data_IF_065504379836
#
_entry.id   IF_065504379836
#
_cell.length_a   1.000
_cell.length_b   1.000
_cell.length_c   1.000
_cell.angle_alpha   90.00
_cell.angle_beta   90.00
_cell.angle_gamma   90.00
#
_symmetry.space_group_name_H-M   'P 1'
#
loop_
_entity.id
_entity.type
_entity.pdbx_description
1 polymer ?
#
# COMPACT_ATOMS: atom_id res chain seq x y z
N UNK A 1 -11.52 -16.19 -12.46
CA UNK A 1 -10.12 -16.72 -12.78
C UNK A 1 -9.95 -15.75 -13.93
N UNK A 2 -8.91 -14.89 -13.62
CA UNK A 2 -8.35 -14.76 -15.25
C UNK A 2 -7.92 -15.89 -15.82
N UNK A 3 -8.58 -15.67 -17.18
CA UNK A 3 -8.59 -16.37 -18.48
C UNK A 3 -6.90 -16.00 -19.49
N UNK A 4 -6.82 -15.24 -19.33
CA UNK A 4 -5.16 -14.77 -19.79
C UNK A 4 -4.37 -14.07 -18.89
N UNK A 5 -3.31 -14.01 -19.73
CA UNK A 5 -1.93 -13.97 -18.93
C UNK A 5 -1.85 -12.05 -19.07
N UNK A 6 -2.62 -11.32 -20.27
CA UNK A 6 -2.76 -9.99 -19.86
C UNK A 6 -4.07 -9.38 -18.66
N UNK A 7 -4.68 -10.36 -18.35
CA UNK A 7 -6.06 -10.30 -17.33
C UNK A 7 -5.49 -10.47 -15.82
N UNK A 8 -4.28 -11.38 -16.24
CA UNK A 8 -3.38 -11.41 -14.64
C UNK A 8 -2.59 -10.48 -14.62
N UNK A 9 -2.03 -10.10 -15.29
CA UNK A 9 -0.86 -8.72 -15.23
C UNK A 9 -1.74 -7.47 -14.43
N UNK A 10 -3.23 -6.83 -15.51
CA UNK A 10 -4.06 -6.29 -14.97
C UNK A 10 -4.35 -6.37 -13.68
N UNK A 11 -4.72 -7.83 -12.96
CA UNK A 11 -5.54 -7.46 -11.85
C UNK A 11 -3.85 -7.37 -10.55
N UNK A 12 -2.60 -7.83 -10.98
CA UNK A 12 -1.31 -7.47 -10.37
C UNK A 12 -1.15 -6.14 -9.94
N UNK A 13 -1.33 -5.31 -11.28
CA UNK A 13 -0.84 -4.16 -11.20
C UNK A 13 -1.96 -3.39 -10.44
N UNK A 14 -3.21 -3.57 -10.86
CA UNK A 14 -4.18 -3.10 -10.37
C UNK A 14 -4.04 -2.88 -8.30
N UNK A 15 -3.84 -4.36 -7.94
CA UNK A 15 -3.56 -4.92 -6.44
C UNK A 15 -2.21 -3.75 -6.17
N UNK A 16 -1.18 -4.20 -6.42
CA UNK A 16 0.03 -3.48 -6.32
C UNK A 16 0.00 -2.10 -6.38
N UNK A 17 -1.22 -0.95 -7.49
CA UNK A 17 -0.99 0.25 -7.59
C UNK A 17 -1.70 0.06 -6.26
N UNK A 18 -2.97 -0.20 -5.32
CA UNK A 18 -3.44 -0.15 -3.96
C UNK A 18 -2.62 -0.43 -3.00
N UNK A 19 -1.55 -0.92 -2.84
CA UNK A 19 -0.21 -0.78 -1.63
C UNK A 19 0.24 -0.18 -2.13
N UNK A 20 0.50 1.06 -3.01
CA UNK A 20 1.35 2.31 -3.12
C UNK A 20 0.51 3.26 -3.20
N UNK A 21 -0.46 3.30 -3.19
CA UNK A 21 -1.61 3.87 -2.70
C UNK A 21 -1.89 4.55 -1.25
N UNK A 22 -2.22 3.39 -0.39
CA UNK A 22 -2.23 3.31 0.72
C UNK A 22 -1.08 3.63 1.50
N UNK A 23 0.22 3.19 0.94
CA UNK A 23 1.70 3.72 1.64
C UNK A 23 1.94 5.24 1.38
N UNK A 24 0.82 5.79 0.60
CA UNK A 24 1.61 7.10 -0.37
C UNK A 24 0.91 7.78 1.16
N UNK A 25 -0.01 7.84 1.78
CA UNK A 25 -0.73 8.46 3.27
C UNK A 25 0.50 8.46 4.06
N UNK A 26 0.83 7.35 4.60
CA UNK A 26 2.04 7.32 5.18
C UNK A 26 3.47 8.15 4.79
N UNK A 27 3.57 8.32 3.75
CA UNK A 27 4.86 9.07 3.42
C UNK A 27 4.50 10.28 3.18
N UNK A 28 3.73 10.98 3.21
CA UNK A 28 3.02 12.42 3.37
C UNK A 28 3.07 12.32 4.61
N UNK A 29 2.52 11.65 5.84
CA UNK A 29 2.63 12.44 7.35
C UNK A 29 4.26 12.13 7.73
N UNK A 30 4.91 11.32 7.27
CA UNK A 30 6.32 11.03 7.17
C UNK A 30 7.26 13.05 7.00
N UNK A 31 6.52 13.09 5.89
CA UNK A 31 6.88 14.32 5.16
C UNK A 31 6.47 15.28 6.28
N UNK A 32 5.87 15.38 6.60
CA UNK A 32 4.91 16.49 7.39
C UNK A 32 5.98 16.66 8.73
N UNK A 33 6.32 15.94 9.21
CA UNK A 33 7.07 15.44 10.69
C UNK A 33 8.32 15.58 10.39
N UNK A 34 9.11 15.47 9.21
CA UNK A 34 10.54 15.79 8.51
C UNK A 34 11.00 17.37 8.51
N UNK A 35 9.55 18.12 7.40
CA UNK A 35 9.87 19.07 7.53
C UNK A 35 9.25 20.43 8.87
N UNK A 36 8.84 19.90 10.24
CA UNK A 36 8.41 19.97 11.17
C UNK A 36 9.59 21.23 11.89
N UNK A 37 9.33 22.49 11.71
CA UNK A 37 10.80 23.03 13.02
C UNK A 37 10.20 23.24 14.53
N UNK A 38 11.51 23.63 15.00
CA UNK A 38 11.28 23.86 16.59
C UNK A 38 9.69 24.84 16.88
N UNK A 39 9.15 25.24 16.43
CA UNK A 39 8.14 26.08 17.01
C UNK A 39 6.61 24.79 16.41
N UNK A 40 6.65 24.13 15.80
CA UNK A 40 5.55 23.57 14.71
C UNK A 40 5.28 23.11 15.61
N UNK A 41 3.74 22.07 15.90
CA UNK A 41 3.26 20.95 17.23
C UNK A 41 3.88 19.81 16.40
N UNK A 42 4.75 19.14 16.89
CA UNK A 42 5.11 17.50 17.01
C UNK A 42 3.98 16.51 17.21
N UNK A 43 3.57 17.21 18.14
CA UNK A 43 2.71 15.84 19.03
C UNK A 43 1.32 15.43 17.95
N UNK A 44 0.84 16.81 17.42
CA UNK A 44 -0.03 16.52 16.70
C UNK A 44 0.26 16.00 15.15
N UNK A 45 1.79 16.46 14.72
CA UNK A 45 2.17 15.88 13.38
C UNK A 45 2.51 13.87 13.34
N UNK A 46 3.08 13.45 14.95
CA UNK A 46 3.43 12.19 15.27
C UNK A 46 2.09 11.44 15.33
N UNK A 47 1.00 11.80 16.08
CA UNK A 47 -0.20 11.47 16.20
C UNK A 47 -1.08 10.97 14.65
N UNK A 48 -1.19 12.27 13.75
CA UNK A 48 -1.26 11.51 12.27
C UNK A 48 -0.21 10.54 11.60
N UNK A 49 0.69 10.82 11.94
CA UNK A 49 1.61 9.68 11.77
C UNK A 49 1.27 8.55 12.10
N UNK A 50 0.99 8.11 12.95
CA UNK A 50 0.49 7.02 13.70
C UNK A 50 -0.86 6.85 13.35
N UNK A 51 -1.79 7.34 13.10
CA UNK A 51 -2.50 7.06 12.55
C UNK A 51 -2.96 6.76 10.86
N UNK A 52 -2.08 7.21 10.37
CA UNK A 52 -1.63 6.88 8.78
C UNK A 52 -1.01 5.32 9.00
N UNK A 53 0.00 5.32 9.87
CA UNK A 53 0.97 3.85 9.78
C UNK A 53 -0.58 2.82 10.81
N UNK A 54 -1.28 3.22 11.39
CA UNK A 54 -2.52 2.44 12.40
C UNK A 54 -3.42 1.52 10.75
N UNK A 55 -4.09 2.86 10.18
CA UNK A 55 -4.61 2.49 8.61
C UNK A 55 -4.29 1.81 8.24
N UNK A 56 -3.34 1.48 7.89
CA UNK A 56 -2.21 0.44 6.73
C UNK A 56 -2.18 -0.12 7.37
N UNK A 57 -1.70 -0.81 8.66
CA UNK A 57 -1.66 -1.99 9.75
C UNK A 57 -3.37 -2.56 9.68
N UNK A 58 -3.44 -1.58 10.11
CA UNK A 58 -5.45 -2.59 10.48
C UNK A 58 -6.47 -2.50 9.13
N UNK A 59 -6.54 -1.48 8.59
CA UNK A 59 -7.36 -1.06 8.03
C UNK A 59 -7.16 -1.90 5.71
N UNK A 60 -6.18 -2.97 6.41
CA UNK A 60 -6.27 -3.59 5.10
C UNK A 60 -5.55 -4.49 3.85
N UNK A 61 -3.90 -3.23 4.27
CA UNK A 61 -2.88 -3.17 3.47
C UNK A 61 -2.36 -4.79 3.92
N UNK A 62 -2.04 -5.02 5.03
CA UNK A 62 -1.94 -6.08 5.36
C UNK A 62 -2.54 -7.39 4.79
N UNK A 63 -4.04 -7.28 5.31
CA UNK A 63 -5.18 -8.13 5.63
C UNK A 63 -5.77 -8.78 4.01
N UNK A 64 -6.38 -7.43 2.99
CA UNK A 64 -6.42 -7.59 1.81
C UNK A 64 -6.04 -7.51 0.46
N UNK A 65 -4.95 -6.20 0.89
CA UNK A 65 -4.13 -5.59 -0.28
C UNK A 65 -2.77 -6.53 -0.69
N UNK A 66 -1.75 -6.81 0.42
CA UNK A 66 -0.16 -7.20 0.32
C UNK A 66 -1.23 -9.24 -0.28
N UNK A 67 -2.02 -9.81 0.25
CA UNK A 67 -2.40 -11.22 0.35
C UNK A 67 -2.85 -10.77 -1.22
N UNK A 68 -4.05 -9.88 -1.57
CA UNK A 68 -3.99 -9.78 -2.59
C UNK A 68 -3.40 -9.89 -3.86
N UNK A 69 -2.44 -8.85 -3.33
CA UNK A 69 -1.49 -8.67 -4.81
C UNK A 69 -0.65 -9.95 -4.93
N UNK A 70 0.27 -10.50 -3.26
CA UNK A 70 0.41 -12.07 -3.21
C UNK A 70 -0.33 -13.08 -4.36
N UNK A 71 -1.38 -13.13 -3.84
CA UNK A 71 -2.12 -14.16 -4.98
C UNK A 71 -2.23 -14.00 -6.59
N UNK A 72 -2.54 -12.60 -6.71
CA UNK A 72 -2.31 -11.78 -8.21
C UNK A 72 -0.61 -12.43 -8.79
N UNK A 73 0.24 -11.83 -7.84
CA UNK A 73 1.64 -12.19 -8.54
C UNK A 73 1.61 -13.67 -8.80
N UNK A 74 1.27 -14.67 -7.42
CA UNK A 74 0.84 -16.08 -8.08
C UNK A 74 0.27 -16.64 -9.40
N UNK A 75 -0.88 -16.02 -9.31
CA UNK A 75 -1.39 -16.07 -10.49
C UNK A 75 -0.84 -16.26 -12.24
N UNK A 76 -0.32 -14.85 -11.99
CA UNK A 76 0.38 -14.08 -13.14
C UNK A 76 1.70 -15.06 -13.52
N UNK A 77 2.38 -15.79 -12.55
CA UNK A 77 3.64 -16.26 -12.31
C UNK A 77 3.25 -17.72 -13.29
N UNK A 78 2.23 -18.40 -12.33
CA UNK A 78 1.74 -19.73 -12.82
C UNK A 78 1.56 -19.38 -14.83
N UNK A 79 0.75 -18.78 -15.16
CA UNK A 79 0.21 -18.38 -16.30
C UNK A 79 1.81 -17.43 -17.43
N UNK A 80 2.46 -17.40 -16.62
CA UNK A 80 3.75 -16.74 -17.62
C UNK A 80 4.77 -17.83 -17.68
N UNK A 81 4.77 -19.13 -16.46
CA UNK A 81 5.81 -20.19 -16.83
C UNK A 81 5.51 -21.18 -18.10
N UNK A 82 4.14 -20.92 -18.37
CA UNK A 82 4.19 -21.68 -19.33
C UNK A 82 4.04 -21.42 -20.97
#
# INVERSE_FOLDING_TARGET
MATSIEEAREELEAEYRKVREDLEEVRMAMIAVDQAGPEDDLYDRLDALEKAAGNVRTGGLIGSGAKGHRKALERYRELSAR
#
